data_IF_581519675301
#
_entry.id   IF_581519675301
#
_cell.length_a   1.000
_cell.length_b   1.000
_cell.length_c   1.000
_cell.angle_alpha   90.00
_cell.angle_beta   90.00
_cell.angle_gamma   90.00
#
_symmetry.space_group_name_H-M   'P 1'
#
loop_
_entity.id
_entity.type
_entity.pdbx_description
1 polymer ?
#
# COMPACT_ATOMS: atom_id res chain seq x y z
N UNK A 1 4.04 -21.64 -34.00
CA UNK A 1 3.92 -20.22 -33.40
C UNK A 1 4.85 -19.99 -32.62
N UNK A 2 6.37 -19.77 -32.96
CA UNK A 2 7.68 -19.45 -32.37
C UNK A 2 8.33 -18.48 -32.96
N UNK A 3 8.02 -17.21 -33.38
CA UNK A 3 8.66 -15.93 -33.93
C UNK A 3 8.61 -14.87 -33.52
N UNK A 4 7.88 -14.44 -32.46
CA UNK A 4 8.03 -13.32 -31.72
C UNK A 4 8.41 -12.14 -30.84
N UNK A 5 9.05 -13.46 -30.04
CA UNK A 5 9.71 -12.85 -28.56
C UNK A 5 11.24 -12.28 -28.77
N UNK A 6 12.19 -12.72 -30.14
CA UNK A 6 13.58 -11.89 -30.23
C UNK A 6 13.77 -10.21 -30.33
N UNK A 7 12.56 -9.31 -30.92
CA UNK A 7 12.81 -8.50 -31.40
C UNK A 7 12.98 -7.31 -30.03
N UNK A 8 11.63 -7.70 -28.72
CA UNK A 8 11.84 -6.62 -27.66
C UNK A 8 13.28 -6.37 -26.57
N UNK A 9 14.32 -8.07 -27.06
CA UNK A 9 15.25 -7.53 -26.46
C UNK A 9 16.25 -6.88 -27.22
N UNK A 10 16.24 -6.49 -28.26
CA UNK A 10 17.51 -5.69 -29.19
C UNK A 10 17.29 -4.03 -28.36
N UNK A 11 15.89 -3.90 -28.51
CA UNK A 11 15.98 -2.14 -28.33
C UNK A 11 16.18 -1.72 -27.36
N UNK A 12 16.71 -2.13 -25.91
CA UNK A 12 17.29 -1.64 -24.42
C UNK A 12 18.01 -1.70 -25.34
N UNK A 13 19.48 -2.35 -25.57
CA UNK A 13 20.65 -2.19 -25.48
C UNK A 13 21.53 -0.75 -26.20
N UNK A 14 20.74 -0.70 -27.33
CA UNK A 14 21.05 0.85 -28.29
C UNK A 14 20.90 2.38 -27.75
N UNK A 15 20.45 1.92 -26.76
CA UNK A 15 20.55 3.38 -25.47
C UNK A 15 21.41 3.45 -24.92
N UNK A 16 22.15 2.62 -24.37
CA UNK A 16 23.48 3.29 -23.75
C UNK A 16 24.34 3.76 -24.61
N UNK A 17 24.76 2.79 -25.37
CA UNK A 17 26.03 2.98 -25.89
C UNK A 17 26.32 4.64 -26.74
N UNK A 18 24.62 5.23 -27.22
CA UNK A 18 24.78 6.52 -27.75
C UNK A 18 25.22 7.65 -26.43
N UNK A 19 25.00 7.11 -25.19
CA UNK A 19 25.01 8.04 -23.62
C UNK A 19 26.39 8.15 -23.83
N UNK A 20 27.38 7.38 -24.18
CA UNK A 20 28.68 6.81 -23.80
C UNK A 20 29.33 8.22 -24.34
N UNK A 21 28.91 8.63 -25.49
CA UNK A 21 29.87 9.72 -26.35
C UNK A 21 29.66 10.70 -25.83
N UNK A 22 28.09 10.96 -25.55
CA UNK A 22 28.26 12.38 -24.94
C UNK A 22 28.59 13.27 -23.50
N UNK A 23 28.88 12.22 -23.35
CA UNK A 23 29.06 12.49 -21.98
C UNK A 23 30.87 13.62 -21.42
N UNK A 24 31.35 13.13 -22.29
CA UNK A 24 33.10 13.88 -22.29
C UNK A 24 33.13 15.28 -23.14
N UNK A 25 31.96 15.52 -24.29
CA UNK A 25 31.92 16.53 -25.18
C UNK A 25 31.45 18.01 -24.55
N UNK A 26 31.96 18.38 -24.18
CA UNK A 26 31.65 19.93 -24.00
C UNK A 26 31.27 20.80 -25.03
N UNK A 27 29.56 21.50 -24.83
CA UNK A 27 28.87 22.09 -25.83
C UNK A 27 28.34 23.53 -25.36
N UNK A 28 28.42 24.16 -26.14
CA UNK A 28 28.35 26.09 -25.74
C UNK A 28 26.48 25.63 -26.97
N UNK A 29 25.47 26.92 -25.79
CA UNK A 29 24.89 26.73 -26.62
C UNK A 29 24.26 28.31 -26.62
N UNK A 30 23.50 28.60 -27.36
CA UNK A 30 22.84 30.24 -27.49
C UNK A 30 21.22 30.30 -26.99
N UNK A 31 21.47 31.30 -26.11
CA UNK A 31 19.86 31.91 -25.83
C UNK A 31 19.94 33.18 -26.13
N UNK A 32 19.20 33.68 -26.85
CA UNK A 32 19.15 34.90 -27.73
C UNK A 32 20.84 35.18 -28.52
N UNK A 33 21.33 36.64 -27.77
CA UNK A 33 22.99 36.95 -28.27
C UNK A 33 23.75 36.20 -27.42
N UNK A 34 23.45 35.70 -26.03
CA UNK A 34 24.52 35.21 -25.48
C UNK A 34 24.50 34.05 -25.57
N UNK A 35 25.81 33.71 -25.47
CA UNK A 35 26.62 32.30 -25.86
C UNK A 35 26.76 31.93 -24.28
N UNK A 36 26.48 30.99 -23.92
CA UNK A 36 26.57 30.07 -22.53
C UNK A 36 27.61 28.69 -22.86
N UNK A 37 28.46 28.47 -21.78
CA UNK A 37 29.01 27.32 -21.84
C UNK A 37 30.51 27.26 -20.93
N UNK A 38 31.30 26.19 -20.91
CA UNK A 38 30.82 24.78 -21.75
C UNK A 38 30.12 24.07 -20.69
N UNK A 39 28.79 23.37 -21.20
CA UNK A 39 28.13 22.66 -20.57
C UNK A 39 28.49 20.81 -20.93
N UNK A 40 28.45 19.66 -20.16
CA UNK A 40 28.39 18.31 -20.61
C UNK A 40 27.34 18.12 -21.50
N UNK A 41 27.35 17.35 -22.26
CA UNK A 41 26.03 16.60 -23.60
C UNK A 41 25.34 16.20 -22.11
N UNK A 42 25.15 15.71 -20.89
CA UNK A 42 24.36 15.57 -19.79
C UNK A 42 23.60 16.77 -19.35
N UNK A 43 24.76 17.64 -19.06
CA UNK A 43 24.06 18.73 -18.39
C UNK A 43 23.04 20.00 -19.76
N UNK A 44 23.20 19.10 -20.67
CA UNK A 44 21.90 19.91 -22.08
C UNK A 44 20.98 19.13 -21.81
N UNK A 45 21.14 17.51 -21.57
CA UNK A 45 19.97 16.93 -21.74
C UNK A 45 19.06 16.81 -20.79
N UNK A 46 19.91 17.37 -19.63
CA UNK A 46 19.10 17.66 -18.12
C UNK A 46 18.09 19.60 -18.27
N UNK A 47 19.02 20.01 -18.97
CA UNK A 47 18.30 21.20 -19.27
C UNK A 47 16.98 21.52 -19.86
N UNK A 48 17.04 20.38 -20.89
CA UNK A 48 16.35 20.07 -22.02
C UNK A 48 14.99 19.13 -21.26
N UNK A 49 15.06 18.65 -20.36
CA UNK A 49 14.09 17.82 -19.60
C UNK A 49 13.54 18.70 -18.65
N UNK A 50 14.29 19.66 -18.06
CA UNK A 50 13.55 20.62 -17.01
C UNK A 50 12.84 21.84 -17.98
N UNK A 51 13.31 21.82 -19.14
CA UNK A 51 12.60 23.24 -20.30
C UNK A 51 13.27 24.33 -20.18
N UNK A 52 14.26 23.98 -19.95
CA UNK A 52 15.03 25.61 -20.01
C UNK A 52 15.90 25.69 -21.24
N UNK A 53 15.88 24.55 -22.53
CA UNK A 53 16.28 24.16 -23.61
C UNK A 53 15.40 23.98 -24.20
N UNK A 54 15.09 23.65 -25.32
CA UNK A 54 13.79 23.33 -26.10
C UNK A 54 14.25 22.85 -28.02
N UNK A 55 13.63 21.99 -28.56
CA UNK A 55 14.56 21.29 -29.91
C UNK A 55 15.16 22.80 -30.94
N UNK A 56 14.47 23.49 -31.09
CA UNK A 56 14.90 24.59 -31.89
C UNK A 56 16.59 25.66 -31.10
N UNK A 57 16.91 25.26 -29.78
CA UNK A 57 18.30 25.99 -29.08
C UNK A 57 19.03 25.64 -30.02
N UNK A 58 19.98 26.29 -30.31
CA UNK A 58 21.42 26.55 -30.98
C UNK A 58 22.52 26.24 -30.42
N UNK A 59 23.30 24.91 -30.84
CA UNK A 59 24.23 24.44 -30.10
C UNK A 59 25.84 24.37 -30.57
N UNK A 60 26.55 24.16 -30.26
CA UNK A 60 28.30 24.55 -31.35
C UNK A 60 28.79 23.56 -29.76
N UNK A 61 29.97 22.84 -30.42
CA UNK A 61 31.21 22.01 -29.51
C UNK A 61 31.85 23.12 -29.95
N UNK A 62 32.72 23.16 -28.72
CA UNK A 62 33.69 24.30 -28.24
C UNK A 62 34.83 24.95 -29.31
N UNK A 63 34.93 25.56 -29.65
CA UNK A 63 36.30 25.73 -31.73
C UNK A 63 35.26 26.32 -32.35
N UNK A 64 34.15 25.44 -32.85
CA UNK A 64 33.43 25.70 -34.22
C UNK A 64 32.51 26.89 -33.82
N UNK A 65 32.33 27.60 -35.01
CA UNK A 65 31.93 29.00 -34.87
C UNK A 65 29.95 28.75 -35.46
N UNK A 66 29.92 27.46 -35.79
CA UNK A 66 28.68 27.08 -36.56
C UNK A 66 27.64 26.40 -35.52
N UNK A 67 26.63 27.17 -35.00
CA UNK A 67 25.31 26.27 -33.82
C UNK A 67 24.56 26.32 -35.18
N UNK A 68 24.38 24.52 -34.97
CA UNK A 68 23.33 23.45 -35.10
C UNK A 68 22.22 23.49 -34.02
N UNK A 69 21.15 23.46 -34.69
CA UNK A 69 19.92 22.93 -34.01
C UNK A 69 20.31 22.05 -33.42
N UNK A 70 19.67 21.65 -32.21
CA UNK A 70 19.27 20.26 -31.39
C UNK A 70 18.62 18.99 -31.58
N UNK A 71 17.73 20.06 -32.05
CA UNK A 71 16.90 18.65 -33.16
C UNK A 71 17.01 18.16 -34.23
N UNK A 72 18.04 18.55 -35.25
CA UNK A 72 18.72 17.90 -36.16
C UNK A 72 20.02 17.72 -35.73
N UNK A 73 20.74 17.33 -34.78
CA UNK A 73 21.53 16.04 -34.12
C UNK A 73 21.09 14.71 -33.95
N UNK A 74 22.07 14.04 -34.15
CA UNK A 74 21.00 12.69 -34.26
C UNK A 74 20.99 12.30 -32.60
N UNK A 75 22.11 12.75 -32.30
CA UNK A 75 22.49 12.00 -30.31
C UNK A 75 21.58 12.96 -29.39
N UNK A 76 21.02 14.13 -29.97
CA UNK A 76 19.62 14.59 -28.88
C UNK A 76 18.37 14.40 -29.91
N UNK A 77 18.51 13.79 -30.62
CA UNK A 77 16.91 13.94 -31.08
C UNK A 77 16.04 13.10 -30.48
N UNK A 78 16.48 11.88 -30.41
CA UNK A 78 15.40 11.40 -29.14
C UNK A 78 14.97 11.74 -27.52
N UNK A 79 16.20 12.46 -27.16
CA UNK A 79 16.34 12.93 -25.80
C UNK A 79 14.74 14.32 -26.27
N UNK A 80 15.21 14.88 -27.13
CA UNK A 80 14.36 16.45 -27.38
C UNK A 80 12.34 15.52 -27.80
N UNK A 81 12.29 14.48 -28.31
CA UNK A 81 11.12 13.95 -28.52
C UNK A 81 10.84 13.88 -26.83
N UNK A 82 11.26 13.10 -26.32
CA UNK A 82 11.27 12.40 -24.66
C UNK A 82 10.96 13.74 -24.52
N UNK A 83 11.54 15.02 -24.34
CA UNK A 83 11.37 15.88 -23.56
C UNK A 83 9.86 17.06 -23.74
N UNK A 84 10.28 16.78 -25.25
CA UNK A 84 8.63 17.42 -25.74
C UNK A 84 7.45 16.83 -24.97
N UNK A 85 7.27 15.49 -25.27
CA UNK A 85 6.58 14.54 -24.56
C UNK A 85 6.21 14.69 -23.25
N UNK A 86 7.20 14.60 -22.36
CA UNK A 86 7.46 14.90 -20.84
C UNK A 86 6.31 16.41 -20.75
N UNK A 87 7.32 17.82 -21.56
CA UNK A 87 6.26 18.92 -21.21
C UNK A 87 4.77 19.18 -21.48
N UNK A 88 4.49 18.06 -22.38
CA UNK A 88 3.06 17.89 -22.70
C UNK A 88 2.16 17.46 -21.34
N UNK A 89 2.75 16.70 -20.99
CA UNK A 89 2.17 15.51 -19.58
C UNK A 89 2.13 16.92 -18.37
N UNK A 90 3.57 17.14 -18.36
CA UNK A 90 3.27 18.08 -17.05
C UNK A 90 2.42 19.35 -17.17
N UNK A 91 2.43 19.67 -18.28
CA UNK A 91 1.37 20.44 -18.74
C UNK A 91 -0.08 20.36 -18.45
N UNK A 92 -0.63 19.16 -18.58
CA UNK A 92 -1.89 18.58 -18.28
C UNK A 92 -1.72 18.55 -17.33
N UNK A 93 -1.13 17.76 -16.51
CA UNK A 93 -1.04 17.54 -14.85
C UNK A 93 -1.17 18.42 -14.32
N UNK A 94 -0.07 19.81 -14.38
CA UNK A 94 -0.17 20.82 -13.64
C UNK A 94 -2.01 21.44 -13.49
N UNK A 95 -2.71 21.28 -14.73
CA UNK A 95 -4.11 22.13 -14.45
C UNK A 95 -4.91 20.89 -13.67
N UNK A 96 -4.61 19.41 -13.94
CA UNK A 96 -5.25 18.40 -12.48
C UNK A 96 -5.30 18.67 -11.44
N UNK A 97 -3.58 18.98 -11.33
CA UNK A 97 -3.45 19.29 -9.78
C UNK A 97 -3.98 20.78 -9.16
N UNK A 98 -4.20 21.80 -9.79
CA UNK A 98 -4.57 22.87 -9.59
C UNK A 98 -6.39 22.99 -9.27
N UNK A 99 -6.96 22.38 -10.27
CA UNK A 99 -8.26 21.13 -9.77
C UNK A 99 -8.64 20.69 -8.46
N UNK A 100 -7.53 19.94 -8.17
CA UNK A 100 -7.52 18.70 -6.93
C UNK A 100 -6.96 19.64 -5.54
N UNK A 101 -6.28 21.13 -5.88
CA UNK A 101 -5.94 22.08 -4.83
C UNK A 101 -6.98 23.17 -4.88
N UNK A 102 -7.87 23.42 -5.80
CA UNK A 102 -8.98 24.47 -5.47
C UNK A 102 -10.11 23.74 -4.83
N UNK A 103 -10.18 22.52 -5.37
CA UNK A 103 -11.35 21.59 -4.03
C UNK A 103 -10.70 21.10 -2.77
N UNK A 104 -9.41 20.83 -2.57
CA UNK A 104 -9.03 20.84 -1.11
C UNK A 104 -8.91 22.03 -0.78
N UNK A 105 -8.36 23.45 -0.81
CA UNK A 105 -8.47 24.57 -0.19
C UNK A 105 -10.44 24.54 -0.24
N UNK A 106 -11.41 24.65 -0.87
CA UNK A 106 -12.89 24.89 -0.63
C UNK A 106 -13.46 23.32 0.37
N UNK A 107 -13.09 22.63 0.80
CA UNK A 107 -13.12 21.96 1.23
C UNK A 107 -12.56 22.17 2.69
N UNK A 108 -11.59 21.88 2.47
CA UNK A 108 -10.43 23.03 3.70
C UNK A 108 -10.99 23.85 4.98
N UNK A 109 -11.02 24.77 4.14
CA UNK A 109 -12.01 26.21 4.87
C UNK A 109 -13.75 26.18 5.40
N UNK A 110 -14.20 24.99 4.98
CA UNK A 110 -15.29 24.24 5.38
C UNK A 110 -14.89 23.40 6.73
N UNK A 111 -13.75 23.36 7.05
CA UNK A 111 -13.90 22.22 8.06
C UNK A 111 -13.36 23.53 9.49
N UNK A 112 -12.68 24.34 9.02
CA UNK A 112 -11.90 25.19 9.83
C UNK A 112 -13.14 26.68 10.58
N UNK A 113 -14.03 26.58 9.62
CA UNK A 113 -15.20 26.90 10.10
C UNK A 113 -15.84 26.31 11.07
N UNK A 114 -16.03 24.89 10.52
CA UNK A 114 -17.42 24.25 11.60
C UNK A 114 -15.93 24.04 13.08
N UNK A 115 -15.15 24.05 12.88
CA UNK A 115 -14.46 23.64 14.02
C UNK A 115 -14.48 25.13 14.82
N UNK A 116 -14.18 26.04 14.35
CA UNK A 116 -14.44 27.62 15.29
C UNK A 116 -15.90 27.28 15.86
N UNK A 117 -17.04 27.02 15.20
CA UNK A 117 -18.54 26.86 16.03
C UNK A 117 -18.61 26.43 17.00
N UNK A 118 -18.05 24.63 16.39
CA UNK A 118 -17.85 23.66 17.91
C UNK A 118 -17.35 23.87 19.11
N UNK A 119 -15.99 24.93 18.83
CA UNK A 119 -15.68 25.34 20.06
C UNK A 119 -16.20 26.40 20.70
N UNK A 120 -16.89 27.52 20.00
CA UNK A 120 -17.38 28.28 20.52
C UNK A 120 -19.09 27.63 21.12
N UNK A 121 -19.18 26.74 20.52
CA UNK A 121 -20.62 25.99 21.70
C UNK A 121 -20.15 25.23 22.57
N UNK A 122 -18.89 24.72 22.53
CA UNK A 122 -18.22 23.97 23.54
C UNK A 122 -17.69 24.85 24.24
N UNK A 123 -17.42 26.29 24.67
CA UNK A 123 -16.87 26.68 25.58
C UNK A 123 -18.78 27.48 26.02
N UNK A 124 -19.58 27.82 24.91
CA UNK A 124 -20.77 28.68 25.46
C UNK A 124 -21.60 27.26 26.48
N UNK A 125 -21.63 25.95 26.09
CA UNK A 125 -22.10 24.96 26.94
C UNK A 125 -21.47 24.58 28.61
N UNK A 126 -19.71 24.63 28.02
CA UNK A 126 -19.27 24.37 29.41
C UNK A 126 -19.71 25.79 30.14
N UNK A 127 -20.50 26.80 30.16
CA UNK A 127 -20.69 27.29 31.19
C UNK A 127 -21.96 27.60 31.98
N UNK A 128 -23.01 26.91 30.85
CA UNK A 128 -23.82 26.70 31.20
C UNK A 128 -24.19 25.63 31.98
N UNK A 129 -23.48 24.14 31.69
CA UNK A 129 -23.07 22.92 32.25
C UNK A 129 -22.42 23.31 34.14
N UNK A 130 -21.45 24.36 33.52
CA UNK A 130 -20.67 24.80 35.07
C UNK A 130 -22.30 24.90 36.30
N UNK A 131 -23.26 26.13 35.76
CA UNK A 131 -24.51 26.56 36.27
C UNK A 131 -25.40 25.87 36.62
N UNK A 132 -25.66 24.58 35.53
CA UNK A 132 -26.86 23.58 35.89
C UNK A 132 -26.12 22.13 35.47
N UNK A 133 -25.33 21.90 36.95
CA UNK A 133 -24.57 20.62 36.69
C UNK A 133 -25.68 19.15 36.82
N UNK A 134 -25.56 18.51 35.67
CA UNK A 134 -25.90 17.04 35.43
C UNK A 134 -25.50 16.40 36.49
N UNK A 135 -26.61 15.65 36.85
CA UNK A 135 -26.39 14.67 37.86
C UNK A 135 -25.35 13.23 37.34
N UNK A 136 -24.84 12.80 38.29
CA UNK A 136 -23.81 11.54 37.83
C UNK A 136 -24.89 10.83 37.04
N UNK A 137 -23.98 10.34 35.44
CA UNK A 137 -24.19 9.11 35.20
C UNK A 137 -23.60 8.34 34.06
N UNK A 138 -22.78 8.82 33.19
CA UNK A 138 -21.90 8.63 32.33
C UNK A 138 -20.80 8.55 32.21
N UNK A 139 -19.61 8.20 33.28
CA UNK A 139 -18.30 7.89 33.28
C UNK A 139 -17.97 6.65 33.02
N UNK A 140 -18.76 5.37 32.78
CA UNK A 140 -18.59 3.64 32.95
C UNK A 140 -18.57 3.28 30.94
N UNK A 141 -17.95 4.22 30.75
CA UNK A 141 -17.38 4.07 29.05
C UNK A 141 -15.89 3.98 28.93
N UNK A 142 -15.42 5.13 29.67
CA UNK A 142 -13.40 5.55 29.70
C UNK A 142 -12.75 4.22 29.57
N UNK A 143 -12.99 2.88 30.17
CA UNK A 143 -11.70 2.24 30.45
C UNK A 143 -11.22 1.21 29.48
N UNK A 144 -11.94 1.04 28.21
CA UNK A 144 -11.84 0.14 27.20
C UNK A 144 -12.15 1.30 26.01
N UNK A 145 -10.97 1.25 25.65
CA UNK A 145 -9.86 2.29 24.61
C UNK A 145 -9.91 1.18 23.30
N UNK A 146 -10.83 1.04 22.70
CA UNK A 146 -10.96 0.39 21.84
C UNK A 146 -9.95 1.34 20.36
N UNK A 147 -9.10 0.93 20.10
CA UNK A 147 -8.49 1.55 18.95
C UNK A 147 -9.12 0.96 17.32
N UNK A 148 -9.22 1.76 16.73
CA UNK A 148 -10.30 1.93 15.64
C UNK A 148 -9.45 0.70 14.93
N UNK A 149 -10.15 -0.19 13.98
CA UNK A 149 -9.39 -0.89 13.41
C UNK A 149 -9.03 -0.91 12.24
N UNK A 150 -8.03 -1.21 12.20
CA UNK A 150 -7.33 -1.47 10.46
C UNK A 150 -8.19 -2.96 9.71
N UNK A 151 -8.64 -2.28 8.84
CA UNK A 151 -9.25 -2.87 7.65
C UNK A 151 -8.02 -3.43 6.61
N UNK A 152 -8.19 -4.94 7.05
CA UNK A 152 -7.26 -5.56 5.98
C UNK A 152 -8.80 -5.48 4.92
N UNK A 153 -7.46 -5.74 3.19
CA UNK A 153 -8.93 -6.08 2.27
C UNK A 153 -8.71 -7.50 2.15
N UNK A 154 -10.26 -7.57 1.95
CA UNK A 154 -10.74 -9.11 1.67
C UNK A 154 -9.61 -9.38 0.28
N UNK A 155 -9.33 -10.78 0.97
CA UNK A 155 -8.32 -11.69 -0.11
C UNK A 155 -8.74 -13.17 -0.26
N UNK A 156 -8.74 -13.00 -1.43
CA UNK A 156 -9.58 -14.12 -2.10
C UNK A 156 -8.25 -15.37 -1.42
N UNK A 157 -9.23 -16.16 -0.71
CA UNK A 157 -8.39 -17.86 -0.28
C UNK A 157 -7.59 -17.97 -1.23
N UNK A 158 -6.18 -18.14 -1.34
CA UNK A 158 -5.36 -18.17 -2.14
C UNK A 158 -5.55 -19.58 -2.36
N UNK A 159 -5.80 -20.50 -3.35
CA UNK A 159 -5.85 -21.64 -3.31
C UNK A 159 -4.57 -22.31 -3.52
N UNK A 160 -3.12 -21.98 -3.15
CA UNK A 160 -1.89 -22.46 -3.62
C UNK A 160 -1.44 -22.67 -2.42
N UNK A 161 -1.78 -22.77 -1.09
CA UNK A 161 -1.75 -23.94 -0.03
C UNK A 161 -1.64 -25.29 0.09
N UNK A 162 -2.66 -25.78 -0.49
CA UNK A 162 -2.79 -27.29 -0.90
C UNK A 162 -2.07 -27.95 -2.02
N UNK A 163 -1.29 -27.93 -2.06
CA UNK A 163 -0.27 -28.34 -3.37
C UNK A 163 1.21 -28.81 -3.16
N UNK A 164 1.31 -28.96 -1.80
CA UNK A 164 2.51 -29.58 -1.65
C UNK A 164 2.75 -31.33 -1.84
N UNK A 165 2.96 -31.86 -2.84
CA UNK A 165 2.93 -32.89 -3.44
C UNK A 165 4.17 -34.03 -2.73
N UNK A 166 3.26 -34.69 -1.49
CA UNK A 166 4.12 -36.10 -0.61
C UNK A 166 4.61 -36.71 -1.96
N UNK A 167 5.70 -37.21 -1.94
CA UNK A 167 6.65 -38.02 -2.84
C UNK A 167 5.84 -39.03 -2.31
N UNK A 168 4.71 -39.77 -3.02
CA UNK A 168 4.26 -40.88 -2.49
C UNK A 168 5.58 -42.12 -3.75
N UNK A 169 6.16 -42.26 -2.62
CA UNK A 169 6.92 -43.90 -3.07
C UNK A 169 6.77 -45.15 -2.17
N UNK A 170 5.90 -46.53 -2.66
CA UNK A 170 5.37 -47.25 -2.35
C UNK A 170 5.68 -47.73 -1.09
N UNK A 171 5.24 -48.90 -0.85
CA UNK A 171 5.66 -49.84 0.34
C UNK A 171 5.69 -51.09 -0.68
N UNK A 172 6.27 -52.27 -0.13
CA UNK A 172 6.19 -53.04 0.77
C UNK A 172 7.48 -53.64 1.23
N UNK A 173 8.30 -53.75 2.49
CA UNK A 173 8.60 -55.14 3.22
C UNK A 173 9.63 -55.57 3.60
N UNK A 174 10.62 -56.31 4.37
CA UNK A 174 11.81 -57.15 4.38
C UNK A 174 12.91 -56.68 4.71
N UNK A 175 12.86 -57.12 6.14
CA UNK A 175 14.12 -56.91 6.78
C UNK A 175 14.69 -58.19 6.54
N UNK A 176 15.91 -58.85 7.19
CA UNK A 176 17.31 -58.38 7.96
C UNK A 176 18.45 -58.67 7.26
N UNK A 177 19.23 -57.76 8.03
CA UNK A 177 20.65 -58.33 8.10
C UNK A 177 22.29 -57.67 7.01
N UNK A 178 23.15 -57.16 8.17
CA UNK A 178 24.59 -57.25 7.56
C UNK A 178 25.10 -55.91 7.51
N UNK A 179 26.34 -55.53 7.63
CA UNK A 179 27.07 -54.45 7.21
C UNK A 179 28.36 -55.26 7.05
N UNK A 180 29.61 -55.04 6.49
CA UNK A 180 30.29 -53.54 6.81
C UNK A 180 31.21 -52.63 5.75
N UNK A 181 31.44 -51.85 6.13
CA UNK A 181 32.97 -50.86 5.34
C UNK A 181 32.46 -49.85 4.27
N UNK A 182 32.95 -48.83 4.43
CA UNK A 182 34.47 -48.35 5.36
C UNK A 182 33.94 -46.75 5.21
N UNK A 183 34.05 -45.61 6.58
CA UNK A 183 34.96 -44.32 5.98
C UNK A 183 36.38 -44.00 6.36
N UNK A 184 36.79 -43.31 5.91
CA UNK A 184 36.90 -42.21 6.73
C UNK A 184 36.77 -40.66 6.27
N UNK A 185 36.26 -39.63 7.30
CA UNK A 185 36.60 -38.95 7.82
C UNK A 185 36.80 -37.38 6.54
N UNK A 186 36.98 -35.95 7.44
CA UNK A 186 36.76 -35.76 8.60
C UNK A 186 36.77 -34.16 8.33
N UNK A 187 36.68 -33.18 9.33
CA UNK A 187 35.62 -32.31 10.29
C UNK A 187 35.60 -30.70 9.44
N UNK A 188 34.82 -30.02 10.18
CA UNK A 188 34.85 -29.16 11.23
C UNK A 188 33.99 -28.21 10.92
N UNK A 189 32.65 -28.11 11.97
CA UNK A 189 32.52 -27.13 13.09
C UNK A 189 32.36 -26.05 12.94
N UNK A 190 31.46 -25.60 14.05
CA UNK A 190 31.00 -24.47 14.64
C UNK A 190 31.08 -22.77 14.17
N UNK A 191 30.03 -21.73 14.52
CA UNK A 191 29.04 -21.57 15.12
C UNK A 191 28.59 -19.63 15.63
N UNK A 192 27.80 -19.45 15.28
CA UNK A 192 27.24 -18.65 16.10
C UNK A 192 27.96 -17.00 15.40
N UNK A 193 27.30 -16.34 14.99
CA UNK A 193 27.38 -14.92 16.08
C UNK A 193 26.22 -13.68 14.89
N UNK A 194 25.27 -13.80 15.55
CA UNK A 194 25.01 -11.95 15.37
C UNK A 194 25.05 -11.01 14.35
N UNK A 195 23.94 -10.60 13.69
CA UNK A 195 24.16 -9.06 13.30
C UNK A 195 22.54 -8.58 13.08
N UNK A 196 22.17 -8.22 14.11
CA UNK A 196 20.65 -7.41 14.44
C UNK A 196 20.36 -6.02 13.30
N UNK A 197 19.56 -6.56 12.20
CA UNK A 197 18.93 -5.43 11.87
C UNK A 197 17.81 -4.87 12.22
N UNK A 198 17.07 -3.52 12.40
CA UNK A 198 16.08 -3.20 12.79
C UNK A 198 14.92 -3.41 11.98
N UNK A 199 13.50 -3.86 12.89
CA UNK A 199 12.61 -3.88 11.83
C UNK A 199 12.18 -2.78 11.23
N UNK A 200 11.99 -2.62 9.71
CA UNK A 200 11.19 -1.47 8.91
C UNK A 200 10.05 -1.45 9.25
N UNK A 201 9.55 -0.13 9.48
CA UNK A 201 7.91 -0.08 9.67
C UNK A 201 7.14 -0.41 8.60
N UNK A 202 6.00 -0.73 8.51
CA UNK A 202 5.18 -0.44 7.27
C UNK A 202 4.52 0.65 6.46
N UNK A 203 4.72 0.65 5.49
CA UNK A 203 4.29 1.65 4.90
C UNK A 203 2.59 1.64 4.41
N UNK A 204 1.70 2.40 4.73
CA UNK A 204 0.18 1.90 4.27
C UNK A 204 0.40 2.48 2.99
N UNK A 205 0.21 1.64 2.24
CA UNK A 205 -0.68 1.59 0.94
C UNK A 205 -0.32 1.70 -0.71
N UNK A 206 -0.06 1.33 -1.15
CA UNK A 206 -0.04 1.37 -2.90
C UNK A 206 -0.11 -0.46 -2.99
N UNK A 207 -1.08 -1.56 -3.23
CA UNK A 207 -0.64 -2.42 -3.89
C UNK A 207 -0.68 -2.19 -5.36
N UNK A 208 0.03 -1.91 -5.83
CA UNK A 208 0.28 -2.25 -7.28
C UNK A 208 -0.49 -3.89 -7.67
N UNK A 209 -1.66 -3.74 -8.55
CA UNK A 209 -2.06 -5.16 -9.21
C UNK A 209 -0.53 -5.13 -10.15
N UNK A 210 -0.92 -6.20 -10.83
CA UNK A 210 0.18 -6.29 -11.62
C UNK A 210 -0.74 -6.86 -12.86
N UNK A 211 -0.31 -6.68 -13.88
CA UNK A 211 -1.10 -6.61 -15.30
C UNK A 211 -1.15 -8.25 -15.90
N UNK A 212 -1.39 -8.82 -15.22
CA UNK A 212 -1.36 -10.36 -15.41
C UNK A 212 -3.29 -10.84 -15.29
N UNK A 213 -3.97 -10.07 -15.66
CA UNK A 213 -4.86 -10.71 -17.09
C UNK A 213 -5.69 -11.61 -16.41
N UNK A 214 -6.28 -12.09 -14.98
CA UNK A 214 -6.94 -12.76 -14.84
C UNK A 214 -7.67 -12.68 -13.84
N UNK A 215 -8.27 -11.08 -13.79
CA UNK A 215 -9.16 -10.66 -12.76
C UNK A 215 -10.27 -11.61 -12.93
N UNK A 216 -10.52 -12.62 -12.10
CA UNK A 216 -12.12 -12.96 -11.81
C UNK A 216 -12.87 -11.92 -10.99
N UNK A 217 -13.82 -11.21 -12.01
CA UNK A 217 -14.44 -10.37 -11.42
C UNK A 217 -15.08 -10.42 -10.12
N UNK A 218 -14.30 -9.94 -9.38
CA UNK A 218 -14.58 -9.29 -7.76
C UNK A 218 -15.63 -8.29 -7.74
N UNK A 219 -17.09 -8.84 -8.00
CA UNK A 219 -18.00 -7.09 -8.33
C UNK A 219 -18.22 -7.32 -6.60
N UNK A 220 -17.40 -6.80 -5.87
CA UNK A 220 -18.33 -6.18 -4.38
C UNK A 220 -18.05 -5.12 -4.45
N UNK A 221 -18.72 -4.37 -3.52
CA UNK A 221 -18.32 -2.61 -3.06
C UNK A 221 -17.57 -2.58 -1.92
N UNK A 222 -16.21 -2.48 -1.65
CA UNK A 222 -15.57 -2.23 -0.88
C UNK A 222 -16.20 -1.40 0.33
N UNK A 223 -16.24 0.02 -0.63
CA UNK A 223 -16.34 0.99 0.34
C UNK A 223 -17.56 1.12 0.95
N UNK A 224 -18.78 -0.03 0.66
CA UNK A 224 -20.16 -0.39 0.89
C UNK A 224 -19.66 -1.22 2.31
N UNK A 225 -19.16 -1.99 1.86
CA UNK A 225 -18.46 -2.83 3.11
C UNK A 225 -17.68 -1.83 4.45
N UNK A 226 -17.12 -1.43 4.03
CA UNK A 226 -16.47 -0.62 4.97
C UNK A 226 -16.96 0.25 5.67
N UNK A 227 -17.82 0.91 4.87
CA UNK A 227 -19.07 1.69 6.05
C UNK A 227 -20.04 1.03 6.86
N UNK A 228 -20.44 0.08 6.66
CA UNK A 228 -21.09 -0.91 7.76
C UNK A 228 -20.85 -1.43 8.95
N UNK A 229 -19.35 -1.68 8.55
CA UNK A 229 -18.40 -1.78 9.56
C UNK A 229 -18.00 -1.12 10.27
N UNK A 230 -17.58 0.46 9.97
CA UNK A 230 -17.29 1.08 10.60
C UNK A 230 -18.49 2.00 11.35
N UNK A 231 -19.64 1.79 11.14
CA UNK A 231 -21.09 2.06 11.71
C UNK A 231 -21.25 1.28 12.90
N UNK A 232 -20.84 -0.25 12.42
CA UNK A 232 -22.01 -0.95 13.30
C UNK A 232 -20.90 -1.76 14.38
N UNK A 233 -19.33 -1.36 14.12
CA UNK A 233 -18.29 -2.00 14.90
C UNK A 233 -18.45 -1.79 16.63
N UNK A 234 -19.26 -0.88 17.21
CA UNK A 234 -19.37 -0.10 18.41
C UNK A 234 -20.54 -1.28 19.06
N UNK A 235 -21.37 -1.93 17.97
CA UNK A 235 -21.87 -3.02 19.00
C UNK A 235 -20.97 -4.49 19.71
N UNK A 236 -20.31 -4.45 18.94
CA UNK A 236 -19.39 -5.60 19.23
C UNK A 236 -18.51 -5.42 20.81
N UNK A 237 -18.51 -4.09 21.17
CA UNK A 237 -17.96 -3.75 22.64
C UNK A 237 -18.58 -4.31 23.52
N UNK A 238 -20.11 -4.36 23.53
CA UNK A 238 -21.27 -5.05 24.37
C UNK A 238 -20.81 -6.92 24.44
N UNK A 239 -19.82 -7.48 23.71
CA UNK A 239 -19.39 -8.91 24.11
C UNK A 239 -18.30 -8.81 24.39
N UNK A 240 -17.36 -8.01 23.81
CA UNK A 240 -16.04 -7.38 24.71
C UNK A 240 -16.09 -7.46 26.33
N UNK A 241 -17.00 -6.51 26.63
CA UNK A 241 -17.13 -6.08 28.27
C UNK A 241 -17.67 -7.20 28.97
N UNK A 242 -18.84 -8.23 28.35
CA UNK A 242 -19.47 -9.00 29.14
C UNK A 242 -18.27 -9.98 29.09
N UNK A 243 -17.20 -10.28 27.88
CA UNK A 243 -16.14 -10.77 28.61
C UNK A 243 -14.91 -10.96 29.31
N UNK A 244 -15.42 -9.39 29.55
CA UNK A 244 -13.59 -8.81 30.40
C UNK A 244 -14.19 -8.79 31.63
N UNK A 245 -15.67 -8.94 31.98
CA UNK A 245 -16.22 -9.12 33.34
C UNK A 245 -15.96 -10.00 33.99
N UNK A 246 -15.98 -11.09 33.23
CA UNK A 246 -15.62 -13.03 33.38
C UNK A 246 -14.35 -12.55 33.29
N UNK A 247 -13.64 -12.55 33.06
CA UNK A 247 -12.04 -12.46 32.99
C UNK A 247 -11.24 -11.20 33.13
N UNK A 248 -11.28 -11.02 33.89
CA UNK A 248 -10.61 -9.53 34.96
C UNK A 248 -8.79 -9.70 35.17
N UNK A 249 -8.68 -8.77 33.97
CA UNK A 249 -6.91 -8.86 33.69
C UNK A 249 -6.77 -9.01 32.25
N UNK A 250 -8.07 -9.06 31.47
CA UNK A 250 -7.62 -9.80 30.22
C UNK A 250 -7.48 -8.48 29.23
N UNK A 251 -5.96 -7.80 29.18
CA UNK A 251 -5.44 -6.95 28.44
C UNK A 251 -4.88 -8.05 26.89
N UNK A 252 -5.45 -8.04 26.00
CA UNK A 252 -5.15 -8.22 25.00
C UNK A 252 -5.63 -7.77 23.34
N UNK A 253 -4.78 -8.05 22.17
CA UNK A 253 -5.15 -7.57 20.86
C UNK A 253 -5.66 -8.75 20.78
N UNK A 254 -6.84 -8.65 20.07
CA UNK A 254 -7.58 -9.52 19.69
C UNK A 254 -8.08 -9.50 18.05
N UNK A 255 -6.78 -10.36 17.03
CA UNK A 255 -7.67 -9.88 15.52
C UNK A 255 -8.61 -10.87 15.55
N UNK A 256 -9.83 -10.38 14.97
CA UNK A 256 -10.74 -11.46 14.44
C UNK A 256 -10.99 -11.49 12.66
N UNK A 257 -11.33 -12.53 12.03
CA UNK A 257 -11.46 -11.61 10.66
C UNK A 257 -12.99 -13.07 10.33
N UNK A 258 -13.78 -12.51 9.56
CA UNK A 258 -14.36 -12.86 9.29
C UNK A 258 -15.22 -13.07 7.68
N UNK A 259 -16.22 -13.85 7.16
CA UNK A 259 -16.17 -13.80 5.67
C UNK A 259 -18.14 -13.35 5.62
N UNK A 260 -18.32 -12.80 4.80
CA UNK A 260 -19.81 -12.65 4.23
C UNK A 260 -19.80 -12.91 3.26
N UNK A 261 -21.04 -13.63 3.02
CA UNK A 261 -22.06 -14.81 2.39
C UNK A 261 -22.73 -13.58 1.02
N UNK A 262 -23.13 -14.07 -0.29
CA UNK A 262 -23.41 -13.33 -1.21
C UNK A 262 -25.22 -13.28 -0.75
N UNK A 263 -25.61 -13.74 -0.11
CA UNK A 263 -26.91 -12.96 0.72
C UNK A 263 -26.57 -11.54 1.52
N UNK A 264 -25.61 -11.18 1.72
CA UNK A 264 -24.91 -10.03 2.77
C UNK A 264 -24.86 -10.41 4.28
N UNK A 265 -24.85 -11.37 4.72
CA UNK A 265 -24.81 -11.88 5.60
C UNK A 265 -23.65 -12.45 6.04
N UNK A 266 -23.22 -12.46 7.51
CA UNK A 266 -21.59 -13.27 8.04
C UNK A 266 -21.89 -14.59 8.17
N UNK A 267 -20.82 -15.55 7.54
CA UNK A 267 -21.28 -17.37 7.54
C UNK A 267 -20.33 -17.86 7.93
N UNK A 268 -19.23 -17.15 8.51
CA UNK A 268 -18.03 -17.44 9.44
C UNK A 268 -16.96 -16.27 10.10
N UNK A 269 -16.94 -16.58 11.06
CA UNK A 269 -16.08 -16.11 12.05
C UNK A 269 -14.67 -16.54 12.33
N UNK A 270 -13.65 -16.12 12.64
CA UNK A 270 -12.20 -16.38 13.22
C UNK A 270 -11.68 -15.74 14.12
N UNK A 271 -10.93 -16.07 15.25
CA UNK A 271 -11.07 -15.27 16.27
C UNK A 271 -9.29 -16.08 17.10
N UNK A 272 -8.51 -14.83 16.30
CA UNK A 272 -6.89 -15.83 16.37
C UNK A 272 -6.55 -16.25 17.94
N UNK A 273 -7.24 -15.42 18.97
CA UNK A 273 -6.37 -15.95 20.25
C UNK A 273 -7.28 -17.42 20.49
N UNK A 274 -6.36 -18.23 20.97
CA UNK A 274 -7.02 -19.44 21.39
C UNK A 274 -7.80 -19.77 22.40
N UNK A 275 -7.78 -19.42 23.38
CA UNK A 275 -8.78 -18.80 24.67
C UNK A 275 -10.13 -18.27 24.37
N UNK A 276 -10.15 -17.93 22.89
CA UNK A 276 -11.80 -16.99 22.47
C UNK A 276 -12.30 -17.70 21.65
N UNK A 277 -11.27 -19.10 21.11
CA UNK A 277 -12.07 -19.42 19.68
C UNK A 277 -13.04 -20.01 19.90
N UNK A 278 -13.79 -20.41 20.79
CA UNK A 278 -15.16 -21.30 21.15
C UNK A 278 -15.75 -20.75 22.14
N UNK A 279 -15.36 -19.80 22.48
CA UNK A 279 -15.99 -19.29 24.05
C UNK A 279 -17.21 -19.06 24.00
N UNK A 280 -18.00 -18.16 24.88
CA UNK A 280 -19.33 -17.11 24.94
C UNK A 280 -18.93 -15.76 24.05
N UNK A 281 -17.66 -15.21 23.97
CA UNK A 281 -17.22 -14.49 23.15
C UNK A 281 -17.46 -14.31 21.55
N UNK A 282 -17.24 -15.69 21.23
CA UNK A 282 -17.64 -15.97 19.84
C UNK A 282 -19.08 -16.10 19.28
N UNK A 283 -19.89 -16.63 20.29
CA UNK A 283 -21.32 -16.74 19.99
C UNK A 283 -21.58 -15.39 20.36
N UNK A 284 -21.58 -14.54 20.83
CA UNK A 284 -21.66 -13.11 21.07
C UNK A 284 -21.86 -12.22 19.34
N UNK A 285 -20.26 -12.21 19.57
CA UNK A 285 -19.74 -11.62 18.16
C UNK A 285 -20.26 -12.14 17.23
N UNK A 286 -20.53 -13.73 16.90
CA UNK A 286 -21.37 -14.08 15.33
C UNK A 286 -22.38 -13.05 15.65
N UNK A 287 -23.47 -13.61 16.78
CA UNK A 287 -24.97 -13.14 16.54
C UNK A 287 -24.74 -12.08 16.47
N UNK A 288 -23.74 -10.43 16.71
CA UNK A 288 -24.20 -9.52 16.64
C UNK A 288 -23.82 -8.92 15.05
N UNK A 289 -22.49 -9.42 14.49
CA UNK A 289 -21.96 -9.88 12.95
C UNK A 289 -23.00 -10.18 12.09
N UNK A 290 -23.81 -11.07 12.73
CA UNK A 290 -25.41 -11.64 10.90
C UNK A 290 -26.01 -10.84 11.38
N UNK A 291 -26.30 -9.96 12.21
CA UNK A 291 -27.04 -8.74 12.08
C UNK A 291 -27.15 -7.63 11.52
N UNK A 292 -25.62 -7.48 10.77
CA UNK A 292 -25.16 -5.83 10.53
C UNK A 292 -25.75 -6.24 8.69
N UNK A 293 -25.86 -5.39 8.41
CA UNK A 293 -26.97 -5.51 6.97
C UNK A 293 -25.79 -5.05 6.14
N UNK A 294 -25.58 -5.69 5.17
CA UNK A 294 -24.34 -5.92 3.97
C UNK A 294 -25.03 -5.41 2.82
N UNK A 295 -24.55 -5.20 1.71
CA UNK A 295 -25.23 -4.80 0.45
C UNK A 295 -25.25 -6.74 -0.16
N UNK A 296 -26.13 -7.09 -0.56
CA UNK A 296 -26.16 -8.90 -1.06
C UNK A 296 -25.00 -8.38 -2.40
N UNK A 297 -23.83 -9.29 -2.96
CA UNK A 297 -23.19 -9.33 -4.09
C UNK A 297 -23.12 -10.83 -4.96
N UNK A 298 -22.50 -10.56 -5.69
CA UNK A 298 -22.37 -11.81 -6.78
C UNK A 298 -20.45 -12.27 -6.97
N UNK A 299 -20.49 -13.09 -6.76
CA UNK A 299 -19.35 -13.85 -7.13
C UNK A 299 -18.31 -14.65 -5.78
N UNK A 300 -16.88 -14.16 -5.87
CA UNK A 300 -16.62 -14.71 -3.91
C UNK A 300 -16.58 -14.49 -3.04
N UNK A 301 -16.81 -15.21 -2.01
CA UNK A 301 -16.94 -14.48 -1.01
C UNK A 301 -16.18 -13.48 0.02
N UNK A 302 -16.13 -12.18 0.50
CA UNK A 302 -15.37 -11.27 0.72
C UNK A 302 -15.31 -11.77 2.45
N UNK A 303 -13.72 -11.82 2.77
CA UNK A 303 -13.05 -11.42 4.02
C UNK A 303 -12.99 -10.56 4.57
N UNK A 304 -12.93 -9.84 5.89
CA UNK A 304 -12.72 -9.10 6.68
C UNK A 304 -12.09 -9.50 7.58
N UNK A 305 -10.82 -9.01 8.18
CA UNK A 305 -10.14 -8.94 9.20
C UNK A 305 -10.10 -7.17 9.95
N UNK A 306 -10.84 -7.58 11.40
CA UNK A 306 -10.75 -6.67 12.51
C UNK A 306 -9.89 -6.52 13.47
N UNK A 307 -8.98 -5.92 14.26
CA UNK A 307 -8.21 -6.03 15.51
C UNK A 307 -8.98 -5.34 17.00
N UNK A 308 -9.20 -5.85 17.62
CA UNK A 308 -9.72 -4.88 18.98
C UNK A 308 -9.06 -4.94 19.94
N UNK A 309 -8.21 -3.89 20.40
CA UNK A 309 -7.57 -4.25 21.67
C UNK A 309 -8.47 -3.53 22.77
N UNK A 310 -8.41 -4.70 23.06
CA UNK A 310 -8.94 -4.42 24.65
C UNK A 310 -8.08 -4.59 26.18
N UNK A 311 -8.34 -3.62 26.69
CA UNK A 311 -7.24 -3.44 27.72
C UNK A 311 -7.76 -1.80 28.68
N UNK A 312 -7.42 -1.81 30.11
CA UNK A 312 -7.11 -0.93 30.87
C UNK A 312 -6.67 0.37 30.10
N UNK A 313 -7.02 1.30 30.25
CA UNK A 313 -6.31 3.04 30.11
C UNK A 313 -5.38 2.81 31.26
N UNK A 314 -4.69 2.75 31.23
CA UNK A 314 -3.25 3.73 31.92
C UNK A 314 -3.17 5.22 31.92
#
# INVERSE_FOLDING_TARGET
MARRDKDTACCMAAGHELEAGLSEEQWLFRQGDLVLGPLSGQQLVEKLYTGELTGDTLVAPPGVRDFQRLDGMEGFRVHVARAAAKMRVDAEMRLVNERKRRKRTLLGSGLGVVTLVLVGLAVWAGRQFAVHGPGDGEDEYADISVEMPTITLAQAPSEDEDLIAYPTQGAPGRTPDKAPGSSPAKPAAVASAAAAAPPKKPRPGSVSTEPDGLDMGISFDQGAINKVVATNQRTLFRCFKEEAERRPGFAAKVPIEFVIGNDGRVNKLWVDHPQLKDGALHKCLLGELQRWPFKPYKGSLASVGLSFTVGKKG
#
